data_IF_846939842202
#
_entry.id   IF_846939842202
#
_cell.length_a   1.000
_cell.length_b   1.000
_cell.length_c   1.000
_cell.angle_alpha   90.00
_cell.angle_beta   90.00
_cell.angle_gamma   90.00
#
_symmetry.space_group_name_H-M   'P 1'
#
loop_
_entity.id
_entity.type
_entity.pdbx_description
1 polymer ?
#
# COMPACT_ATOMS: atom_id res chain seq x y z
N UNK A 1 -1.35 4.11 -7.11
CA UNK A 1 -0.46 2.81 -7.68
C UNK A 1 -0.11 1.99 -6.41
N UNK A 2 -0.25 2.86 -5.11
CA UNK A 2 0.28 1.51 -3.80
C UNK A 2 -1.12 1.00 -3.46
N UNK A 3 -2.56 1.13 -3.60
CA UNK A 3 -3.72 0.79 -3.42
C UNK A 3 -3.66 -0.55 -4.28
N UNK A 4 -2.98 -1.07 -5.92
CA UNK A 4 -3.29 -1.51 -6.72
C UNK A 4 -2.67 -2.37 -6.27
N UNK A 5 -1.45 -2.05 -5.32
CA UNK A 5 -0.36 -3.27 -4.83
C UNK A 5 -0.67 -3.75 -3.85
N UNK A 6 -2.11 -3.56 -3.12
CA UNK A 6 -2.48 -3.87 -1.82
C UNK A 6 -2.13 -2.96 -0.23
N UNK A 7 -1.26 -1.93 -0.55
CA UNK A 7 -1.25 -1.12 0.16
C UNK A 7 -3.13 -0.63 0.77
N UNK A 8 -3.00 0.00 2.26
CA UNK A 8 -4.47 0.39 2.75
C UNK A 8 -4.23 2.18 2.85
N UNK A 9 -4.79 2.48 2.20
CA UNK A 9 -4.98 4.31 2.74
C UNK A 9 -5.08 4.28 4.12
N UNK A 10 -4.59 5.04 4.02
CA UNK A 10 -4.75 6.05 6.11
C UNK A 10 -5.00 7.74 6.17
N UNK A 11 -4.89 8.00 5.17
CA UNK A 11 -4.91 9.47 5.31
C UNK A 11 -4.24 10.67 4.12
N UNK A 12 -4.92 11.50 4.72
CA UNK A 12 -4.25 13.23 4.35
C UNK A 12 -3.38 13.14 5.24
N UNK A 13 -1.88 13.60 5.48
CA UNK A 13 -1.10 14.69 6.12
C UNK A 13 -1.11 16.22 5.46
N UNK A 14 -1.73 16.86 6.41
CA UNK A 14 -1.73 18.60 5.54
C UNK A 14 -0.65 18.86 5.92
N UNK A 15 0.56 20.06 4.86
CA UNK A 15 1.53 20.52 4.91
C UNK A 15 2.64 19.59 5.68
N UNK A 16 2.48 18.59 5.50
CA UNK A 16 3.66 17.39 6.17
C UNK A 16 5.20 18.08 6.16
N UNK A 17 5.28 18.12 4.56
CA UNK A 17 7.10 18.28 3.92
C UNK A 17 7.10 19.59 2.98
N UNK A 18 8.29 20.16 3.35
CA UNK A 18 8.43 21.33 2.48
C UNK A 18 9.38 20.74 1.61
N UNK A 19 9.27 20.90 0.12
CA UNK A 19 9.79 20.74 -1.15
C UNK A 19 9.81 21.61 -2.00
N UNK A 20 10.67 21.76 -3.15
CA UNK A 20 10.73 22.86 -4.13
C UNK A 20 10.09 24.29 -3.61
N UNK A 21 10.25 24.38 -2.53
CA UNK A 21 9.47 26.04 -2.44
C UNK A 21 8.11 26.16 -1.76
N UNK A 22 7.16 24.85 -1.33
CA UNK A 22 6.43 24.67 -0.60
C UNK A 22 5.74 23.43 -0.22
N UNK A 23 4.85 23.54 0.54
CA UNK A 23 4.42 22.70 1.45
C UNK A 23 3.14 21.55 0.94
N UNK A 24 3.62 20.44 0.81
CA UNK A 24 3.29 19.29 0.40
C UNK A 24 2.41 18.70 0.96
N UNK A 25 1.13 18.48 0.59
CA UNK A 25 0.27 16.81 1.65
C UNK A 25 1.24 16.01 1.08
N UNK A 26 0.62 14.66 2.19
CA UNK A 26 1.23 13.58 1.71
C UNK A 26 -0.05 12.64 2.19
N UNK A 27 -0.30 11.52 1.00
CA UNK A 27 -1.52 10.48 1.22
C UNK A 27 -0.41 9.48 1.59
N UNK A 28 -0.85 8.99 3.53
CA UNK A 28 -0.20 7.89 3.66
C UNK A 28 -0.77 6.70 3.60
N UNK A 29 -0.14 5.58 3.64
CA UNK A 29 -0.79 4.15 3.36
C UNK A 29 0.23 3.00 4.06
N UNK A 30 -0.37 2.03 4.41
CA UNK A 30 0.47 1.22 5.41
C UNK A 30 0.12 -0.60 4.31
N UNK A 31 1.08 -1.36 4.98
CA UNK A 31 1.53 -2.70 4.18
C UNK A 31 1.57 -3.54 5.52
N UNK A 32 0.68 -4.30 6.08
CA UNK A 32 1.06 -4.99 7.34
C UNK A 32 1.75 -6.28 6.79
N UNK A 33 2.27 -7.11 7.84
CA UNK A 33 2.79 -8.59 7.43
C UNK A 33 1.83 -9.04 7.41
N UNK A 34 0.58 -9.08 8.18
CA UNK A 34 -0.82 -9.92 8.25
C UNK A 34 -1.20 -10.05 6.49
N UNK A 35 -1.35 -8.86 6.19
CA UNK A 35 -1.77 -8.42 4.42
C UNK A 35 -0.61 -9.30 3.53
N UNK A 36 0.44 -9.30 3.73
CA UNK A 36 1.30 -9.66 2.84
C UNK A 36 1.13 -11.38 2.99
N UNK A 37 1.23 -12.06 4.12
CA UNK A 37 0.96 -13.53 4.28
C UNK A 37 -0.63 -13.79 3.72
N UNK A 38 -1.52 -13.08 3.85
CA UNK A 38 -2.80 -13.43 3.14
C UNK A 38 -2.67 -13.52 1.55
N UNK A 39 -2.30 -12.55 1.47
CA UNK A 39 -1.52 -12.00 -0.32
C UNK A 39 -0.80 -13.13 -0.93
N UNK A 40 -0.16 -13.42 -0.33
CA UNK A 40 1.04 -14.71 -0.54
C UNK A 40 0.20 -16.03 -0.45
N UNK A 41 -0.58 -16.69 0.81
CA UNK A 41 -1.37 -17.55 0.18
C UNK A 41 -2.40 -18.04 -0.88
N UNK A 42 -2.87 -16.74 -1.27
CA UNK A 42 -3.68 -16.00 -2.14
C UNK A 42 -3.08 -16.45 -3.47
N UNK A 43 -1.45 -15.70 -3.62
CA UNK A 43 -1.03 -16.45 -5.02
C UNK A 43 -0.65 -18.05 -4.93
N UNK A 44 -0.19 -18.43 -4.11
CA UNK A 44 0.33 -19.76 -4.06
C UNK A 44 -1.09 -20.64 -4.16
N UNK A 45 -2.28 -20.59 -4.11
CA UNK A 45 -3.48 -20.84 -4.32
C UNK A 45 -3.92 -21.44 -5.69
N UNK A 46 -3.62 -19.43 -6.25
CA UNK A 46 -4.14 -20.04 -7.35
C UNK A 46 -2.87 -20.29 -8.40
N UNK A 47 -1.62 -20.41 -8.36
CA UNK A 47 -0.46 -21.24 -8.69
C UNK A 47 -1.11 -22.63 -9.21
N UNK A 48 -1.82 -23.26 -8.07
CA UNK A 48 -2.48 -24.86 -8.17
C UNK A 48 -3.75 -24.97 -8.44
N UNK A 49 -4.14 -23.82 -9.09
CA UNK A 49 -5.75 -23.85 -9.55
C UNK A 49 -5.69 -24.01 -11.15
N UNK A 50 -4.34 -23.67 -11.75
CA UNK A 50 -3.81 -23.28 -13.22
C UNK A 50 -3.01 -24.73 -13.70
N UNK A 51 -2.97 -25.37 -12.62
CA UNK A 51 -2.08 -26.30 -12.93
C UNK A 51 -3.13 -27.88 -13.07
#
# INVERSE_FOLDING_TARGET
MAEKIGFKFEGILEQEFYVDGDYKDVRRYSYTKDRWMENKKKEENKEKEAD
#
